data_IF_029944062318
#
_entry.id   IF_029944062318
#
_cell.length_a   1.000
_cell.length_b   1.000
_cell.length_c   1.000
_cell.angle_alpha   90.00
_cell.angle_beta   90.00
_cell.angle_gamma   90.00
#
_symmetry.space_group_name_H-M   'P 1'
#
loop_
_entity.id
_entity.type
_entity.pdbx_description
1 polymer ?
#
# COMPACT_ATOMS: atom_id res chain seq x y z
N UNK A 1 64.70 45.69 41.21
CA UNK A 1 63.41 44.73 41.39
C UNK A 1 62.23 45.63 40.89
N UNK A 2 61.57 45.71 39.50
CA UNK A 2 60.63 46.67 39.11
C UNK A 2 59.42 45.76 39.00
N UNK A 3 58.24 45.51 39.80
CA UNK A 3 56.89 44.95 39.53
C UNK A 3 56.12 45.67 38.31
N UNK A 4 55.99 44.77 37.43
CA UNK A 4 55.20 45.36 36.22
C UNK A 4 53.66 44.63 36.58
N UNK A 5 52.95 45.33 36.60
CA UNK A 5 51.38 45.33 36.73
C UNK A 5 50.91 44.31 34.99
N UNK A 6 50.45 43.21 35.02
CA UNK A 6 49.93 42.51 33.79
C UNK A 6 48.49 42.97 34.01
N UNK A 7 47.71 43.69 33.27
CA UNK A 7 46.58 44.11 32.97
C UNK A 7 45.83 42.59 32.02
N UNK A 8 45.26 41.93 32.95
CA UNK A 8 44.37 40.77 32.49
C UNK A 8 42.92 40.94 31.87
N UNK A 9 42.67 41.40 31.17
CA UNK A 9 40.83 41.77 30.54
C UNK A 9 40.23 40.84 30.37
N UNK A 10 39.62 40.55 31.57
CA UNK A 10 38.29 39.65 31.02
C UNK A 10 36.98 39.98 30.75
N UNK A 11 36.96 39.94 28.87
CA UNK A 11 35.33 39.66 29.01
C UNK A 11 34.38 39.00 29.18
N UNK A 12 33.65 39.76 30.49
CA UNK A 12 32.70 38.47 30.46
C UNK A 12 31.65 38.86 29.53
N UNK A 13 31.29 38.12 28.47
CA UNK A 13 30.12 38.49 27.45
C UNK A 13 29.41 37.67 28.51
N UNK A 14 28.20 38.45 29.14
CA UNK A 14 27.18 38.27 29.22
C UNK A 14 25.61 37.64 28.37
N UNK A 15 26.13 36.43 28.57
CA UNK A 15 24.68 36.10 27.50
C UNK A 15 23.57 36.45 28.32
N UNK A 16 22.44 37.31 28.39
CA UNK A 16 21.68 37.50 28.71
C UNK A 16 20.83 36.27 28.19
N UNK A 17 19.82 35.16 29.21
CA UNK A 17 18.82 34.55 28.64
C UNK A 17 17.57 35.17 27.79
N UNK A 18 16.95 35.07 26.59
CA UNK A 18 16.27 35.37 26.02
C UNK A 18 15.47 34.40 26.54
N UNK A 19 14.64 34.76 27.70
CA UNK A 19 13.33 34.97 28.49
C UNK A 19 12.20 35.79 27.57
N UNK A 20 11.69 34.40 26.18
CA UNK A 20 10.38 35.11 25.42
C UNK A 20 10.49 34.16 24.01
N UNK A 21 10.67 33.03 23.80
CA UNK A 21 10.17 31.91 23.22
C UNK A 21 8.91 31.65 23.94
N UNK A 22 7.76 32.28 23.32
CA UNK A 22 6.27 31.71 23.71
C UNK A 22 6.29 30.29 23.01
N UNK A 23 6.45 29.58 23.85
CA UNK A 23 6.43 28.08 23.10
C UNK A 23 5.17 28.31 21.95
N UNK A 24 5.28 27.58 20.88
CA UNK A 24 3.97 27.71 19.93
C UNK A 24 2.79 26.70 20.36
N UNK A 25 1.48 27.49 20.71
CA UNK A 25 0.67 26.69 21.75
C UNK A 25 0.53 25.26 20.94
N UNK A 26 0.04 24.44 21.52
CA UNK A 26 -0.36 23.14 21.35
C UNK A 26 -1.40 23.49 20.49
N UNK A 27 -1.66 22.84 19.42
CA UNK A 27 -2.98 23.23 18.49
C UNK A 27 -4.13 22.90 19.48
N UNK A 28 -5.27 22.98 19.23
CA UNK A 28 -6.49 22.19 20.08
C UNK A 28 -7.38 21.59 18.24
N UNK A 29 -6.38 20.10 18.58
CA UNK A 29 -6.80 19.68 17.49
C UNK A 29 -8.06 18.98 17.63
N UNK A 30 -9.34 18.95 16.93
CA UNK A 30 -10.40 18.81 16.72
C UNK A 30 -10.37 17.37 16.19
N UNK A 31 -11.07 15.59 17.09
CA UNK A 31 -11.09 14.88 16.53
C UNK A 31 -11.32 14.58 14.98
N UNK A 32 -10.55 13.50 14.45
CA UNK A 32 -10.35 13.14 12.97
C UNK A 32 -10.65 11.20 12.64
N UNK A 33 -12.01 11.42 12.09
CA UNK A 33 -12.42 10.07 11.65
C UNK A 33 -11.00 9.92 10.68
N UNK A 34 -10.70 8.26 10.44
CA UNK A 34 -9.41 7.97 9.76
C UNK A 34 -9.81 6.67 9.09
N UNK A 35 -9.88 6.62 8.24
CA UNK A 35 -10.11 5.45 7.55
C UNK A 35 -9.14 5.10 5.95
N UNK A 36 -8.06 3.86 6.24
CA UNK A 36 -6.88 4.12 5.49
C UNK A 36 -6.72 2.81 5.16
N UNK A 37 -6.68 2.66 3.82
CA UNK A 37 -7.10 1.56 2.71
C UNK A 37 -5.95 1.14 2.17
N UNK A 38 -5.11 -0.12 2.45
CA UNK A 38 -3.85 -0.35 1.54
C UNK A 38 -3.39 -1.06 0.86
N UNK A 39 -3.14 -1.63 -0.33
CA UNK A 39 -3.05 -2.65 -1.02
C UNK A 39 -1.95 -2.80 -1.66
N UNK A 40 -0.74 -3.72 -0.92
CA UNK A 40 0.42 -4.20 -1.68
C UNK A 40 0.41 -4.84 -2.71
N UNK A 41 0.70 -4.38 -3.49
CA UNK A 41 0.30 -5.00 -4.88
C UNK A 41 1.72 -5.59 -5.70
N UNK A 42 1.31 -6.64 -6.57
CA UNK A 42 2.67 -7.38 -6.82
C UNK A 42 1.31 -7.43 -8.42
N UNK A 43 1.66 -6.82 -9.56
CA UNK A 43 0.58 -7.00 -10.42
C UNK A 43 1.01 -6.15 -11.44
N UNK A 44 0.73 -6.57 -13.00
CA UNK A 44 0.46 -6.38 -14.42
C UNK A 44 -0.32 -5.33 -14.02
N UNK A 45 -0.65 -4.04 -14.93
CA UNK A 45 -1.78 -3.28 -15.09
C UNK A 45 -2.51 -3.28 -16.42
N UNK A 46 -3.23 -3.29 -16.59
CA UNK A 46 -4.49 -4.13 -17.46
C UNK A 46 -4.45 -2.76 -18.54
N UNK A 47 -3.19 -2.10 -18.39
CA UNK A 47 -3.27 -0.90 -19.89
C UNK A 47 -1.97 -0.80 -20.43
N UNK A 48 -0.87 -1.81 -19.65
CA UNK A 48 -0.06 -2.36 -19.85
C UNK A 48 0.48 -3.54 -20.58
N UNK A 49 -0.40 -4.35 -21.49
CA UNK A 49 -0.66 -5.76 -21.82
C UNK A 49 0.95 -5.92 -22.86
N UNK A 50 1.35 -4.34 -23.87
CA UNK A 50 2.25 -4.75 -24.42
C UNK A 50 4.01 -4.65 -24.02
N UNK A 51 4.20 -4.12 -22.45
CA UNK A 51 5.25 -4.41 -21.66
C UNK A 51 5.21 -5.66 -20.99
N UNK A 52 4.43 -6.42 -20.81
CA UNK A 52 4.89 -7.58 -20.23
C UNK A 52 5.38 -7.72 -18.91
N UNK A 53 5.69 -6.34 -18.40
CA UNK A 53 6.12 -6.25 -16.96
C UNK A 53 5.05 -5.89 -15.67
N UNK A 54 5.67 -6.61 -14.86
CA UNK A 54 4.59 -7.03 -13.42
C UNK A 54 5.44 -5.60 -12.70
N UNK A 55 5.12 -4.52 -12.25
CA UNK A 55 4.96 -3.67 -11.18
C UNK A 55 4.67 -3.97 -10.28
N UNK A 56 5.59 -3.72 -8.72
CA UNK A 56 5.45 -2.84 -7.54
C UNK A 56 4.70 -2.04 -7.14
N UNK A 57 3.52 -1.92 -6.32
CA UNK A 57 2.53 -1.03 -6.26
C UNK A 57 2.52 -1.11 -5.11
N UNK A 58 2.18 -0.11 -3.95
CA UNK A 58 1.58 0.38 -2.61
C UNK A 58 0.24 1.24 -3.24
N UNK A 59 -0.87 0.80 -3.54
CA UNK A 59 -2.10 1.59 -3.65
C UNK A 59 -2.28 1.70 -2.20
N UNK A 60 -2.76 3.31 -1.74
CA UNK A 60 -3.07 3.94 -0.94
C UNK A 60 -5.05 4.81 -1.22
N UNK A 61 -5.40 4.92 -0.43
CA UNK A 61 -6.51 5.18 -0.42
C UNK A 61 -6.85 5.93 1.41
N UNK A 62 -7.05 6.96 1.40
CA UNK A 62 -7.31 7.42 2.80
C UNK A 62 -8.64 8.78 2.79
N UNK A 63 -9.82 7.88 3.58
CA UNK A 63 -11.12 8.67 3.73
C UNK A 63 -10.58 9.84 5.43
N UNK A 64 -10.50 10.75 5.04
CA UNK A 64 -10.64 12.07 6.28
C UNK A 64 -11.97 12.59 6.30
N UNK A 65 -12.33 12.64 7.49
CA UNK A 65 -14.00 12.94 8.24
C UNK A 65 -13.77 13.95 9.37
N UNK A 66 -14.27 15.21 9.30
CA UNK A 66 -14.12 15.84 10.53
C UNK A 66 -15.28 14.85 11.80
N UNK A 67 -14.81 14.58 13.15
CA UNK A 67 -15.54 13.94 14.13
C UNK A 67 -15.99 12.87 13.62
N UNK A 68 -16.63 12.51 12.85
CA UNK A 68 -17.02 10.90 12.85
C UNK A 68 -17.36 10.69 10.60
N UNK A 69 -17.33 9.23 11.45
CA UNK A 69 -17.66 8.29 10.13
C UNK A 69 -18.62 9.38 8.96
N UNK A 70 -19.63 9.48 9.43
CA UNK A 70 -20.87 10.63 8.74
C UNK A 70 -19.86 11.79 8.72
N UNK A 71 -18.68 12.71 9.02
CA UNK A 71 -18.93 14.35 8.82
C UNK A 71 -18.60 14.55 7.44
N UNK A 72 -18.36 15.18 7.39
CA UNK A 72 -17.81 16.20 6.04
C UNK A 72 -16.50 16.33 5.58
N UNK A 73 -15.59 15.57 4.77
CA UNK A 73 -14.51 15.16 4.03
C UNK A 73 -13.88 16.33 4.37
N UNK A 74 -12.52 16.02 4.83
CA UNK A 74 -11.15 17.00 5.22
C UNK A 74 -10.50 16.75 3.61
N UNK A 75 -10.40 17.83 3.15
CA UNK A 75 -9.43 18.39 1.79
C UNK A 75 -8.11 18.78 1.88
N UNK A 76 -8.09 19.69 3.13
CA UNK A 76 -6.84 20.29 2.92
C UNK A 76 -6.27 19.83 3.56
N UNK A 77 -5.89 18.62 4.00
CA UNK A 77 -5.04 18.14 4.73
C UNK A 77 -3.89 17.77 3.66
N UNK A 78 -2.52 17.66 4.39
CA UNK A 78 -1.47 17.46 3.23
C UNK A 78 -1.13 15.71 4.05
N UNK A 79 -1.27 14.70 3.17
CA UNK A 79 -1.19 13.47 3.20
C UNK A 79 0.26 13.03 3.02
N UNK A 80 1.29 12.19 3.54
CA UNK A 80 2.33 11.24 3.30
C UNK A 80 2.38 9.92 3.41
N UNK A 81 2.48 9.09 2.69
CA UNK A 81 2.37 7.51 2.82
C UNK A 81 4.15 7.12 2.40
N UNK A 82 4.53 6.58 3.48
CA UNK A 82 6.02 6.57 3.63
C UNK A 82 6.96 7.96 2.69
N UNK A 83 6.79 8.43 2.64
CA UNK A 83 7.12 9.89 2.75
C UNK A 83 6.55 10.59 1.04
N UNK A 84 5.87 9.61 0.36
CA UNK A 84 5.27 10.04 -0.65
C UNK A 84 3.40 10.80 -0.84
N UNK A 85 3.50 12.02 -1.04
CA UNK A 85 2.44 12.74 -1.15
C UNK A 85 1.23 12.28 -1.78
N UNK A 86 0.04 12.47 -1.09
CA UNK A 86 -0.96 11.81 -1.75
C UNK A 86 -2.02 12.44 -2.11
N UNK A 87 -2.69 13.00 -2.95
CA UNK A 87 -3.68 13.95 -3.67
C UNK A 87 -4.92 13.70 -3.53
N UNK A 88 -5.78 14.96 -3.23
CA UNK A 88 -7.30 14.45 -2.66
C UNK A 88 -8.25 14.60 -4.28
N UNK A 89 -9.08 13.16 -4.10
CA UNK A 89 -10.06 12.76 -5.20
C UNK A 89 -11.63 13.99 -5.03
N UNK A 90 -11.87 14.67 -5.53
CA UNK A 90 -13.23 15.32 -5.06
C UNK A 90 -14.17 14.30 -5.33
N UNK A 91 -14.02 13.21 -6.62
CA UNK A 91 -15.33 13.00 -7.31
C UNK A 91 -15.53 11.54 -6.20
N UNK A 92 -14.27 10.95 -5.51
CA UNK A 92 -14.68 9.78 -4.76
C UNK A 92 -14.37 10.40 -2.63
N UNK A 93 -14.15 11.96 -3.02
CA UNK A 93 -13.71 12.31 -1.41
C UNK A 93 -12.95 11.57 -0.52
N UNK A 94 -11.68 11.42 -1.13
CA UNK A 94 -10.68 10.73 -0.65
C UNK A 94 -9.45 10.81 -1.27
N UNK A 95 -8.21 10.45 -0.16
CA UNK A 95 -6.80 11.11 -0.67
C UNK A 95 -6.36 9.78 -1.43
N UNK A 96 -6.22 9.41 -2.79
CA UNK A 96 -5.95 8.29 -3.57
C UNK A 96 -4.48 8.52 -4.12
N UNK A 97 -3.06 7.49 -4.20
CA UNK A 97 -2.29 7.09 -5.23
C UNK A 97 -2.05 5.72 -5.25
N UNK A 98 -0.98 5.53 -6.60
CA UNK A 98 -0.56 4.66 -7.10
C UNK A 98 1.15 4.59 -6.60
N UNK A 99 1.58 4.37 -5.46
CA UNK A 99 3.29 4.66 -5.38
C UNK A 99 4.14 3.11 -6.03
N UNK A 100 4.60 3.65 -6.43
CA UNK A 100 5.81 3.06 -7.58
C UNK A 100 6.71 2.47 -6.27
N UNK A 101 6.97 0.78 -6.46
CA UNK A 101 8.23 0.45 -5.96
C UNK A 101 9.29 0.53 -6.63
N UNK A 102 10.75 1.29 -6.67
CA UNK A 102 11.69 1.05 -7.48
C UNK A 102 12.61 -0.10 -7.13
N UNK A 103 12.34 -0.40 -5.90
CA UNK A 103 13.23 -1.85 -5.19
C UNK A 103 12.79 -3.07 -5.17
N UNK A 104 12.99 -3.89 -5.85
CA UNK A 104 12.07 -5.13 -6.43
C UNK A 104 12.03 -5.85 -4.98
N UNK A 105 13.35 -6.30 -4.95
CA UNK A 105 14.19 -7.43 -3.78
C UNK A 105 13.80 -6.61 -2.11
N UNK A 106 13.59 -5.33 -1.81
CA UNK A 106 13.38 -5.10 -0.38
C UNK A 106 12.10 -5.16 -0.43
N UNK A 107 11.13 -5.53 0.32
CA UNK A 107 10.12 -5.50 0.77
C UNK A 107 9.48 -5.24 2.02
N UNK A 108 9.60 -4.07 2.08
CA UNK A 108 9.20 -2.97 3.79
C UNK A 108 7.67 -3.88 3.87
N UNK A 109 7.53 -4.21 4.96
CA UNK A 109 6.21 -4.18 5.69
C UNK A 109 5.84 -3.00 6.50
N UNK A 110 6.71 -2.10 6.85
CA UNK A 110 6.44 -0.96 7.10
C UNK A 110 5.53 -0.18 6.17
N UNK A 111 4.50 0.82 6.68
CA UNK A 111 3.65 1.80 6.07
C UNK A 111 3.89 2.61 6.95
N UNK A 112 4.46 3.77 7.03
CA UNK A 112 4.05 4.97 7.45
C UNK A 112 3.17 5.88 6.88
N UNK A 113 2.31 6.22 7.67
CA UNK A 113 1.08 7.07 7.23
C UNK A 113 1.48 8.21 8.08
N UNK A 114 1.14 9.48 7.40
CA UNK A 114 1.10 11.21 8.30
C UNK A 114 0.24 11.80 7.29
N UNK A 115 0.14 12.72 8.43
CA UNK A 115 -1.27 13.78 8.18
C UNK A 115 -1.08 14.94 8.78
N UNK A 116 -0.82 15.84 7.67
CA UNK A 116 -0.93 17.52 8.11
C UNK A 116 -2.01 18.00 8.15
N UNK A 117 -2.79 18.79 9.33
CA UNK A 117 -3.84 19.79 8.85
C UNK A 117 -3.49 21.00 8.55
N UNK A 118 -4.15 21.95 8.21
CA UNK A 118 -3.72 23.23 8.04
C UNK A 118 -4.02 24.14 9.48
N UNK A 119 -4.60 23.58 10.51
CA UNK A 119 -5.07 23.85 12.25
C UNK A 119 -3.55 23.74 12.42
N UNK A 120 -2.68 22.70 12.22
CA UNK A 120 -1.40 22.46 12.43
C UNK A 120 -1.06 21.03 13.78
N UNK A 121 -2.30 20.29 13.20
CA UNK A 121 -2.32 19.14 13.88
C UNK A 121 -1.79 18.35 13.01
N UNK A 122 -0.85 17.21 13.71
CA UNK A 122 -0.17 16.56 13.23
C UNK A 122 -0.78 14.99 13.51
N UNK A 123 -0.91 14.09 12.26
CA UNK A 123 -1.07 12.06 12.87
C UNK A 123 0.17 11.66 12.32
N UNK A 124 0.47 10.61 13.45
CA UNK A 124 1.94 10.07 12.46
C UNK A 124 1.83 8.50 13.22
N UNK A 125 1.16 7.35 11.91
CA UNK A 125 1.05 6.11 12.26
C UNK A 125 1.77 5.09 11.41
N UNK A 126 2.58 4.28 12.16
CA UNK A 126 3.29 3.49 11.85
C UNK A 126 2.63 2.07 11.64
N UNK A 127 2.16 1.12 10.82
CA UNK A 127 1.77 -0.26 10.51
C UNK A 127 2.55 -1.14 10.04
N UNK A 128 2.33 -2.31 10.57
CA UNK A 128 2.96 -3.53 10.07
C UNK A 128 2.34 -4.71 9.41
N UNK A 129 2.39 -5.15 8.02
CA UNK A 129 1.82 -6.52 7.61
C UNK A 129 2.74 -7.60 7.67
N UNK A 130 2.11 -8.71 7.43
CA UNK A 130 2.73 -10.30 7.61
C UNK A 130 3.71 -10.36 6.76
N UNK A 131 3.18 -9.94 5.29
CA UNK A 131 4.02 -9.68 3.89
C UNK A 131 3.48 -9.60 2.86
N UNK A 132 4.02 -8.94 2.05
CA UNK A 132 3.91 -9.42 0.22
C UNK A 132 3.68 -10.79 0.11
N UNK A 133 2.80 -10.61 -1.08
CA UNK A 133 2.10 -11.71 -1.97
C UNK A 133 2.52 -11.44 -3.68
N UNK A 134 3.29 -12.23 -3.87
CA UNK A 134 3.80 -12.31 -5.45
C UNK A 134 3.55 -13.79 -6.47
N UNK A 135 2.63 -13.67 -7.28
CA UNK A 135 2.50 -14.69 -8.20
C UNK A 135 3.62 -15.11 -8.88
N UNK A 136 4.52 -16.17 -8.75
CA UNK A 136 5.79 -16.35 -9.26
C UNK A 136 5.72 -17.48 -10.80
N UNK A 137 4.27 -18.41 -10.83
CA UNK A 137 3.96 -18.86 -12.03
C UNK A 137 2.32 -18.66 -12.12
N UNK A 138 1.83 -18.71 -13.11
CA UNK A 138 2.62 -18.50 -14.29
C UNK A 138 3.17 -16.99 -14.44
N UNK A 139 4.21 -16.61 -15.38
CA UNK A 139 4.34 -15.38 -15.81
C UNK A 139 3.44 -14.65 -16.99
N UNK A 140 3.45 -13.53 -17.25
CA UNK A 140 2.55 -13.15 -17.88
C UNK A 140 2.89 -13.64 -19.49
N UNK A 141 2.42 -14.62 -20.13
CA UNK A 141 2.71 -15.08 -21.76
C UNK A 141 1.57 -15.54 -22.27
N UNK A 142 1.99 -15.52 -23.60
CA UNK A 142 0.82 -17.06 -24.10
C UNK A 142 1.22 -18.06 -24.34
N UNK A 143 0.09 -19.21 -23.54
CA UNK A 143 0.18 -20.59 -23.16
C UNK A 143 -0.46 -21.33 -24.38
N UNK A 144 0.31 -22.11 -25.13
CA UNK A 144 -0.65 -22.88 -25.29
C UNK A 144 -2.00 -24.47 -24.62
N UNK A 145 -2.73 -24.79 -25.18
CA UNK A 145 -4.00 -25.52 -24.34
C UNK A 145 -3.75 -26.80 -23.72
N UNK A 146 -2.50 -26.84 -24.65
CA UNK A 146 -1.83 -28.70 -24.42
C UNK A 146 -1.39 -28.91 -22.74
N UNK A 147 -1.31 -28.21 -22.08
CA UNK A 147 -1.21 -28.12 -20.81
C UNK A 147 -1.92 -27.31 -19.59
N UNK A 148 -1.69 -27.97 -18.14
CA UNK A 148 -2.49 -27.45 -17.25
C UNK A 148 -1.49 -25.80 -16.59
N UNK A 149 -2.30 -24.85 -16.60
CA UNK A 149 -1.67 -23.93 -15.97
C UNK A 149 -1.54 -23.92 -14.34
N UNK A 150 0.10 -24.13 -14.05
CA UNK A 150 0.39 -24.21 -12.24
C UNK A 150 0.04 -22.71 -11.90
N UNK A 151 -0.11 -22.70 -10.61
CA UNK A 151 -0.17 -21.32 -10.03
C UNK A 151 0.33 -21.51 -8.73
N UNK A 152 1.93 -20.33 -8.63
CA UNK A 152 2.85 -20.91 -7.77
C UNK A 152 2.95 -19.57 -6.93
N UNK A 153 2.89 -19.15 -5.45
CA UNK A 153 3.14 -17.90 -5.15
C UNK A 153 4.31 -17.99 -4.09
N UNK A 154 5.02 -16.97 -4.21
CA UNK A 154 5.54 -16.69 -2.96
C UNK A 154 5.34 -15.41 -1.59
N UNK A 155 5.66 -15.40 -0.76
CA UNK A 155 5.44 -14.78 0.11
C UNK A 155 6.67 -14.07 0.71
N UNK A 156 6.78 -12.16 0.87
CA UNK A 156 8.22 -11.51 1.30
C UNK A 156 8.78 -11.90 3.11
N UNK A 157 7.68 -12.51 3.29
CA UNK A 157 7.76 -12.67 5.30
C UNK A 157 7.19 -13.95 5.62
N UNK A 158 5.95 -13.66 6.06
CA UNK A 158 5.11 -14.41 6.71
C UNK A 158 3.79 -15.17 5.43
N UNK A 159 3.87 -16.27 5.56
CA UNK A 159 2.99 -16.85 4.45
C UNK A 159 1.66 -16.48 5.20
N UNK A 160 0.42 -16.57 5.01
CA UNK A 160 -1.07 -15.95 5.27
C UNK A 160 -1.47 -16.72 4.13
N UNK A 161 -3.31 -16.94 4.75
CA UNK A 161 -4.57 -17.87 3.88
C UNK A 161 -4.89 -17.06 2.39
N UNK A 162 -4.77 -17.19 1.75
CA UNK A 162 -5.38 -17.22 -0.08
C UNK A 162 -6.43 -17.31 0.21
N UNK A 163 -7.05 -15.89 -1.15
CA UNK A 163 -7.93 -16.67 -2.28
C UNK A 163 -7.62 -16.29 -3.63
N UNK A 164 -7.57 -18.03 -4.26
CA UNK A 164 -6.97 -17.79 -5.75
C UNK A 164 -8.39 -17.63 -6.79
N UNK A 165 -7.90 -16.59 -7.93
CA UNK A 165 -9.31 -16.42 -8.28
C UNK A 165 -9.26 -16.69 -10.33
N UNK A 166 -9.28 -17.30 -10.50
CA UNK A 166 -9.23 -17.41 -12.00
C UNK A 166 -10.20 -16.90 -13.20
N UNK A 167 -10.61 -16.03 -13.78
CA UNK A 167 -11.60 -15.44 -14.51
C UNK A 167 -11.13 -15.33 -16.19
N UNK A 168 -11.77 -15.49 -16.84
CA UNK A 168 -11.67 -15.14 -18.17
C UNK A 168 -12.58 -14.11 -18.86
N UNK A 169 -11.33 -13.44 -19.26
CA UNK A 169 -12.12 -11.94 -19.44
C UNK A 169 -13.01 -11.63 -20.77
N UNK A 170 -12.45 -12.82 -21.66
CA UNK A 170 -13.28 -12.58 -23.13
C UNK A 170 -15.04 -12.90 -22.60
N UNK A 171 -15.17 -14.52 -22.47
CA UNK A 171 -16.18 -14.99 -21.83
C UNK A 171 -16.93 -14.55 -20.87
N UNK A 172 -16.17 -13.49 -19.46
CA UNK A 172 -16.55 -12.92 -18.41
C UNK A 172 -17.37 -14.01 -17.41
N UNK A 173 -16.34 -14.97 -17.26
CA UNK A 173 -16.87 -15.98 -16.54
C UNK A 173 -15.58 -16.27 -15.99
N UNK A 174 -16.08 -16.88 -14.36
CA UNK A 174 -15.13 -17.49 -13.43
C UNK A 174 -14.53 -18.91 -13.59
N UNK A 175 -13.44 -18.97 -13.63
CA UNK A 175 -13.04 -20.62 -13.94
C UNK A 175 -12.86 -21.45 -13.02
N UNK A 176 -11.98 -20.67 -12.00
CA UNK A 176 -11.69 -20.98 -10.54
C UNK A 176 -11.57 -20.18 -9.59
N UNK A 177 -12.30 -20.35 -8.00
CA UNK A 177 -12.29 -19.77 -7.21
C UNK A 177 -12.18 -20.39 -5.49
N UNK A 178 -10.78 -20.35 -5.16
CA UNK A 178 -9.86 -21.35 -4.09
C UNK A 178 -9.55 -20.93 -3.23
N UNK A 179 -9.30 -20.90 -1.52
CA UNK A 179 -9.31 -20.98 -0.50
C UNK A 179 -7.92 -21.86 -0.66
N UNK A 180 -6.91 -21.02 -0.17
CA UNK A 180 -4.96 -21.83 -0.24
C UNK A 180 -4.93 -21.31 1.26
N UNK A 181 -4.27 -22.71 2.11
CA UNK A 181 -4.03 -22.16 2.94
C UNK A 181 -2.56 -22.43 2.85
N UNK A 182 -1.34 -22.07 3.79
CA UNK A 182 -0.08 -21.93 3.60
C UNK A 182 0.74 -23.14 2.93
N UNK A 183 1.21 -22.97 2.11
CA UNK A 183 2.13 -24.27 1.29
C UNK A 183 1.21 -24.99 0.37
N UNK A 184 -0.01 -24.83 0.38
CA UNK A 184 -0.90 -25.48 -0.62
C UNK A 184 -0.48 -24.83 -2.07
N UNK A 185 -0.89 -26.10 -2.98
CA UNK A 185 -0.29 -25.48 -4.59
C UNK A 185 -1.95 -25.47 -5.28
N UNK A 186 -2.10 -24.90 -6.41
CA UNK A 186 -2.82 -24.59 -7.36
C UNK A 186 -2.41 -25.34 -9.17
N UNK A 187 -3.36 -25.24 -9.38
CA UNK A 187 -3.27 -25.51 -11.22
C UNK A 187 -4.68 -25.31 -11.52
N UNK A 188 -4.98 -24.38 -12.66
CA UNK A 188 -5.88 -25.04 -13.90
C UNK A 188 -5.77 -25.89 -14.70
N UNK A 189 -6.56 -26.81 -14.36
CA UNK A 189 -6.69 -28.64 -15.53
C UNK A 189 -6.62 -27.65 -16.77
N UNK A 190 -6.15 -28.52 -17.90
CA UNK A 190 -6.05 -28.38 -18.78
C UNK A 190 -7.45 -27.97 -19.88
N UNK A 191 -8.37 -29.01 -19.06
CA UNK A 191 -10.09 -29.01 -19.71
C UNK A 191 -10.48 -27.85 -19.89
N UNK A 192 -10.04 -26.99 -18.71
CA UNK A 192 -11.34 -25.70 -18.12
C UNK A 192 -10.23 -24.64 -18.62
N UNK A 193 -9.27 -24.63 -19.83
CA UNK A 193 -8.68 -23.51 -20.29
C UNK A 193 -9.35 -23.47 -21.43
N UNK A 194 -10.14 -22.23 -21.46
CA UNK A 194 -11.05 -21.30 -22.71
C UNK A 194 -9.60 -21.02 -23.99
N UNK A 195 -9.84 -21.90 -25.33
CA UNK A 195 -9.57 -21.42 -26.47
C UNK A 195 -9.09 -19.90 -26.42
N UNK A 196 -8.31 -18.96 -27.03
CA UNK A 196 -8.12 -18.05 -27.36
C UNK A 196 -8.93 -17.13 -26.76
N UNK A 197 -8.52 -16.85 -25.70
CA UNK A 197 -8.56 -15.93 -24.32
C UNK A 197 -7.80 -15.33 -23.52
N UNK A 198 -8.11 -14.43 -22.36
CA UNK A 198 -7.43 -13.65 -21.42
C UNK A 198 -7.92 -14.36 -20.12
N UNK A 199 -6.99 -14.63 -19.68
CA UNK A 199 -7.21 -15.56 -18.14
C UNK A 199 -6.63 -14.14 -16.93
N UNK A 200 -7.14 -13.48 -16.04
CA UNK A 200 -7.13 -12.94 -14.58
C UNK A 200 -6.72 -13.87 -14.38
N UNK A 201 -5.81 -14.16 -13.52
CA UNK A 201 -5.30 -14.96 -12.63
C UNK A 201 -5.38 -13.95 -11.62
N UNK A 202 -5.32 -14.11 -10.22
CA UNK A 202 -5.45 -12.85 -9.01
C UNK A 202 -5.14 -13.92 -7.79
N UNK A 203 -4.44 -13.57 -6.53
CA UNK A 203 -4.44 -13.81 -5.67
C UNK A 203 -4.65 -12.83 -4.77
N UNK A 204 -6.20 -12.96 -3.42
CA UNK A 204 -5.69 -11.58 -2.40
C UNK A 204 -5.34 -12.36 -1.18
N UNK A 205 -5.01 -11.79 -0.31
CA UNK A 205 -5.20 -11.99 1.10
C UNK A 205 -6.79 -12.61 1.67
N UNK A 206 -6.85 -13.97 2.46
CA UNK A 206 -8.71 -14.49 2.43
C UNK A 206 -9.33 -13.52 3.53
N UNK A 207 -8.47 -12.83 4.22
CA UNK A 207 -8.64 -11.35 5.37
C UNK A 207 -8.10 -10.29 5.10
N UNK A 208 -8.39 -8.78 5.17
CA UNK A 208 -7.60 -7.67 5.80
C UNK A 208 -6.81 -7.83 7.08
N UNK A 209 -5.48 -7.06 6.96
CA UNK A 209 -5.16 -6.43 8.06
C UNK A 209 -5.53 -5.18 8.66
N UNK A 210 -6.18 -5.55 9.95
CA UNK A 210 -6.53 -4.40 10.38
C UNK A 210 -5.69 -3.74 11.75
N UNK A 211 -5.61 -2.28 11.89
CA UNK A 211 -4.91 -1.57 12.51
C UNK A 211 -6.10 -0.65 13.32
N UNK A 212 -7.13 -0.99 14.59
CA UNK A 212 -8.01 0.51 14.91
C UNK A 212 -6.98 1.50 15.27
N UNK A 213 -7.11 2.68 14.83
CA UNK A 213 -6.10 3.85 15.46
C UNK A 213 -7.05 4.41 17.23
N UNK A 214 -6.44 4.73 17.79
CA UNK A 214 -7.38 5.63 19.00
C UNK A 214 -6.39 6.44 19.17
N UNK A 215 -6.34 7.75 20.01
CA UNK A 215 -5.87 8.80 20.15
C UNK A 215 -6.78 10.04 20.65
N UNK A 216 -6.60 10.70 21.50
CA UNK A 216 -7.32 12.08 21.56
C UNK A 216 -7.65 12.98 20.85
N UNK A 217 -6.83 13.14 19.45
CA UNK A 217 -7.60 13.78 18.07
C UNK A 217 -7.81 12.98 17.20
N UNK A 218 -8.36 11.22 17.91
CA UNK A 218 -8.64 10.32 16.66
C UNK A 218 -10.12 10.21 17.33
N UNK A 219 -10.97 9.99 16.32
CA UNK A 219 -12.35 9.32 16.66
C UNK A 219 -12.21 7.81 16.73
N UNK A 220 -13.07 7.34 17.34
CA UNK A 220 -12.82 5.92 18.05
C UNK A 220 -13.85 5.20 16.39
N UNK A 221 -13.16 3.99 16.34
CA UNK A 221 -13.35 3.13 14.62
C UNK A 221 -12.76 3.84 13.91
N UNK A 222 -11.49 4.76 13.98
CA UNK A 222 -10.61 5.28 12.81
C UNK A 222 -9.81 3.52 12.69
N UNK A 223 -8.99 3.28 11.35
CA UNK A 223 -8.52 1.84 10.68
C UNK A 223 -7.84 2.14 9.62
N UNK A 224 -7.11 1.48 10.08
CA UNK A 224 -5.79 1.19 8.93
C UNK A 224 -6.35 -0.50 8.91
N UNK A 225 -6.95 -0.08 7.08
CA UNK A 225 -6.40 -1.81 6.93
C UNK A 225 -5.64 -2.03 5.04
N UNK A 226 -4.97 -3.20 5.68
CA UNK A 226 -4.40 -4.01 4.31
C UNK A 226 -4.67 -4.70 3.96
N UNK A 227 -4.77 -5.31 2.57
CA UNK A 227 -4.88 -6.12 1.59
C UNK A 227 -3.55 -6.70 0.58
N UNK A 228 -2.81 -7.32 0.83
CA UNK A 228 -1.74 -7.97 -0.25
C UNK A 228 -2.56 -8.37 -0.70
N UNK A 229 -2.40 -7.98 -2.60
CA UNK A 229 -2.84 -8.93 -3.36
C UNK A 229 -1.70 -8.93 -5.08
N UNK A 230 -1.48 -10.36 -5.61
CA UNK A 230 -0.60 -10.43 -6.93
C UNK A 230 -1.81 -11.08 -7.70
N UNK A 231 -1.51 -10.08 -9.18
CA UNK A 231 -2.27 -11.07 -10.14
C UNK A 231 -1.56 -10.69 -11.95
N UNK A 232 -1.69 -11.48 -12.81
CA UNK A 232 -1.11 -12.07 -13.49
C UNK A 232 -2.31 -11.76 -15.03
N UNK A 233 -2.21 -11.98 -15.97
CA UNK A 233 -2.80 -12.31 -17.35
C UNK A 233 -1.99 -13.13 -18.01
N UNK A 234 -2.63 -14.19 -18.73
CA UNK A 234 -2.29 -14.73 -19.48
C UNK A 234 -2.81 -15.44 -20.38
N UNK A 235 -2.13 -15.13 -21.81
CA UNK A 235 -3.30 -15.38 -23.24
C UNK A 235 -3.56 -16.90 -23.44
N UNK A 236 -4.40 -17.46 -24.20
CA UNK A 236 -4.53 -18.83 -24.42
C UNK A 236 -4.23 -18.54 -26.09
N UNK A 237 -3.76 -19.67 -26.92
CA UNK A 237 -3.93 -20.11 -27.94
C UNK A 237 -4.19 -21.76 -28.57
N UNK A 238 -5.72 -21.88 -29.49
CA UNK A 238 -5.98 -22.73 -29.87
C UNK A 238 -4.21 -23.27 -30.36
N UNK A 239 -4.20 -24.69 -30.09
CA UNK A 239 -3.13 -25.02 -30.64
C UNK A 239 -3.38 -25.07 -32.43
N UNK A 240 -2.73 -24.43 -33.51
CA UNK A 240 -3.11 -24.65 -34.83
C UNK A 240 -2.85 -26.33 -35.16
N UNK A 241 -4.44 -26.60 -35.88
CA UNK A 241 -4.13 -27.46 -36.02
C UNK A 241 -3.79 -27.28 -38.09
N UNK A 242 -2.29 -27.98 -38.00
CA UNK A 242 -1.61 -28.12 -38.99
C UNK A 242 -2.73 -28.42 -39.86
N UNK A 243 -3.23 -27.44 -41.40
CA UNK A 243 -3.94 -28.41 -42.65
C UNK A 243 -3.10 -29.87 -42.92
#
# INVERSE_FOLDING_TARGET
>A
MKVRPVILVILLMIVSPVAGQDQPAIPKCAPLFIKATFYPTYSLSRYDYDIDRNRQELRAYIELRQGGIHGDAVRDARILVNGTPIDYNDKEKDYRRRILIQQQDNFSRDILLEIQRPDGCRIREEVNFPGWVKISDPAAKIVEINTSIPVRWTFSSHPFPLVLHIFDFKQRQKLLRRRLDPGDSAHLPQKDIPKNSILRIWITSDWFFKKYLSGKHIVRGSEINILPWSQVFVRTRSTKTEP
#
